data_IF_817082852595
#
_entry.id   IF_817082852595
#
_cell.length_a   1.000
_cell.length_b   1.000
_cell.length_c   1.000
_cell.angle_alpha   90.00
_cell.angle_beta   90.00
_cell.angle_gamma   90.00
#
_symmetry.space_group_name_H-M   'P 1'
#
loop_
_entity.id
_entity.type
_entity.pdbx_description
1 polymer ?
#
# COMPACT_ATOMS: atom_id res chain seq x y z
N UNK A 1 14.63 -11.03 -11.71
CA UNK A 1 13.38 -10.62 -12.23
C UNK A 1 12.33 -12.06 -11.95
N UNK A 2 11.78 -11.87 -10.23
CA UNK A 2 10.79 -12.97 -9.72
C UNK A 2 9.22 -12.48 -10.01
N UNK A 3 9.16 -11.71 -10.74
CA UNK A 3 7.61 -11.09 -10.96
C UNK A 3 6.98 -11.71 -12.19
N UNK A 4 6.58 -13.22 -12.57
CA UNK A 4 6.26 -13.98 -13.57
C UNK A 4 4.89 -13.21 -13.39
N UNK A 5 4.12 -12.60 -13.45
CA UNK A 5 2.99 -11.46 -13.52
C UNK A 5 3.04 -10.62 -14.46
N UNK A 6 4.32 -10.01 -14.20
CA UNK A 6 4.94 -8.86 -14.70
C UNK A 6 5.74 -9.32 -16.34
N UNK A 7 6.26 -10.32 -16.00
CA UNK A 7 6.97 -10.96 -17.33
C UNK A 7 5.78 -11.24 -18.37
N UNK A 8 5.19 -12.31 -17.78
CA UNK A 8 3.86 -12.85 -18.92
C UNK A 8 3.06 -11.39 -19.54
N UNK A 9 2.61 -10.49 -18.68
CA UNK A 9 2.06 -8.96 -18.99
C UNK A 9 2.88 -8.41 -20.14
N UNK A 10 4.07 -8.43 -19.79
CA UNK A 10 4.99 -7.64 -20.81
C UNK A 10 4.96 -8.54 -22.44
N UNK A 11 5.65 -9.81 -22.20
CA UNK A 11 5.42 -10.62 -22.92
C UNK A 11 3.71 -10.78 -24.31
N UNK A 12 2.61 -10.46 -22.88
CA UNK A 12 1.39 -10.67 -24.34
C UNK A 12 1.36 -9.34 -24.85
N UNK A 13 1.92 -8.04 -24.05
CA UNK A 13 1.95 -6.81 -24.55
C UNK A 13 2.76 -6.82 -26.25
N UNK A 14 3.63 -7.17 -26.11
CA UNK A 14 5.07 -6.91 -27.05
C UNK A 14 4.42 -7.70 -28.32
N UNK A 15 4.17 -9.51 -27.75
CA UNK A 15 4.13 -10.19 -28.54
C UNK A 15 2.72 -9.87 -29.45
N UNK A 16 1.35 -9.54 -28.65
CA UNK A 16 0.32 -9.09 -29.63
C UNK A 16 0.08 -7.89 -30.05
N UNK A 17 1.37 -6.59 -29.82
CA UNK A 17 1.33 -5.59 -30.81
C UNK A 17 2.06 -5.46 -31.66
N UNK A 18 3.06 -6.30 -31.51
CA UNK A 18 4.51 -6.17 -32.17
C UNK A 18 5.48 -4.80 -31.76
N UNK A 19 5.01 -4.31 -30.58
CA UNK A 19 5.49 -3.06 -29.73
C UNK A 19 6.09 -3.70 -28.63
N UNK A 20 8.15 -3.02 -28.01
CA UNK A 20 8.40 -3.57 -26.84
C UNK A 20 7.01 -2.83 -25.94
N UNK A 21 6.82 -3.34 -24.60
CA UNK A 21 6.35 -3.40 -23.39
C UNK A 21 6.43 -1.68 -22.65
N UNK A 22 7.89 -1.74 -22.99
CA UNK A 22 8.62 -0.07 -22.84
C UNK A 22 8.08 1.02 -23.54
N UNK A 23 7.69 1.00 -24.36
CA UNK A 23 7.14 1.79 -25.73
C UNK A 23 5.92 2.32 -25.58
N UNK A 24 4.74 1.69 -24.48
CA UNK A 24 3.80 1.93 -23.98
C UNK A 24 3.80 3.21 -23.01
N UNK A 25 4.53 3.72 -22.33
CA UNK A 25 4.49 4.87 -21.55
C UNK A 25 5.74 5.79 -21.11
N UNK A 26 6.15 7.03 -20.56
CA UNK A 26 7.02 7.61 -20.48
C UNK A 26 8.05 7.26 -20.01
N UNK A 27 7.42 5.98 -19.15
CA UNK A 27 8.78 5.25 -18.55
C UNK A 27 8.61 5.54 -16.65
N UNK A 28 9.09 4.86 -15.80
CA UNK A 28 8.74 5.00 -14.37
C UNK A 28 9.14 6.22 -13.60
N UNK A 29 10.03 6.91 -14.48
CA UNK A 29 10.95 8.12 -14.00
C UNK A 29 10.51 9.44 -14.45
N UNK A 30 9.47 9.34 -15.69
CA UNK A 30 9.14 10.22 -16.41
C UNK A 30 7.91 11.10 -15.94
N UNK A 31 7.79 12.24 -15.91
CA UNK A 31 6.68 13.13 -15.42
C UNK A 31 5.99 14.12 -15.76
N UNK A 32 5.38 13.85 -17.32
CA UNK A 32 4.66 15.20 -17.92
C UNK A 32 4.10 15.86 -17.16
N UNK A 33 3.57 16.78 -17.09
CA UNK A 33 2.81 17.90 -17.12
C UNK A 33 1.39 17.16 -16.87
N UNK A 34 0.62 17.64 -15.77
CA UNK A 34 -0.75 17.12 -15.41
C UNK A 34 -1.34 18.42 -14.86
N UNK A 35 -2.32 18.19 -15.87
CA UNK A 35 -3.86 19.35 -14.63
C UNK A 35 -4.29 18.86 -13.50
N UNK A 36 -3.50 17.50 -12.91
CA UNK A 36 -4.38 17.64 -11.05
C UNK A 36 -2.94 17.85 -10.81
N UNK A 37 -3.69 18.74 -9.34
CA UNK A 37 -2.67 18.99 -8.31
C UNK A 37 -2.74 17.27 -7.36
N UNK A 38 -1.20 17.29 -6.98
CA UNK A 38 -1.08 16.00 -6.04
C UNK A 38 -0.50 16.49 -4.84
N UNK A 39 -1.05 16.18 -4.16
CA UNK A 39 -0.71 16.39 -2.60
C UNK A 39 -0.26 15.07 -1.64
N UNK A 40 0.87 15.19 -1.19
CA UNK A 40 1.29 13.96 -0.41
C UNK A 40 1.46 14.19 1.03
N UNK A 41 1.30 13.50 2.23
CA UNK A 41 0.80 13.61 3.32
C UNK A 41 2.45 13.12 4.00
N UNK A 42 3.16 13.86 4.62
CA UNK A 42 4.23 13.05 5.01
C UNK A 42 4.28 12.56 6.61
N UNK A 43 4.53 11.97 7.20
CA UNK A 43 4.95 11.80 8.65
C UNK A 43 6.19 10.99 9.03
N UNK A 44 6.89 11.47 9.95
CA UNK A 44 7.59 10.71 10.41
C UNK A 44 7.90 9.16 11.25
N UNK A 45 8.82 8.70 10.87
CA UNK A 45 8.73 7.19 10.56
C UNK A 45 8.42 6.35 12.07
N UNK A 46 9.10 6.83 13.45
CA UNK A 46 8.70 6.64 14.79
C UNK A 46 6.73 7.18 14.87
N UNK A 47 6.28 7.95 14.46
CA UNK A 47 5.06 8.21 14.56
C UNK A 47 3.93 7.09 13.93
N UNK A 48 4.79 6.95 12.52
CA UNK A 48 3.73 6.13 11.76
C UNK A 48 3.93 4.77 11.68
N UNK A 49 5.18 4.53 12.28
CA UNK A 49 5.49 2.81 13.10
C UNK A 49 3.95 2.68 14.62
N UNK A 50 4.43 3.47 14.90
CA UNK A 50 3.57 3.32 16.30
C UNK A 50 2.22 3.59 15.88
N UNK A 51 1.21 3.99 15.05
CA UNK A 51 0.31 4.60 15.02
C UNK A 51 -0.01 3.00 13.62
N UNK A 52 0.68 2.49 12.98
CA UNK A 52 0.05 1.23 12.63
C UNK A 52 0.24 0.17 13.61
N UNK A 53 1.22 0.07 14.33
CA UNK A 53 0.69 -0.97 15.90
C UNK A 53 -0.30 -0.80 16.56
N UNK A 54 -1.02 0.85 17.01
CA UNK A 54 -2.02 0.52 17.35
C UNK A 54 -3.31 0.77 16.80
N UNK A 55 -3.03 1.01 15.60
CA UNK A 55 -4.36 0.48 14.71
C UNK A 55 -4.68 -1.04 14.19
N UNK A 56 -3.70 -1.69 14.58
CA UNK A 56 -3.95 -3.20 14.28
C UNK A 56 -4.32 -3.90 15.37
N UNK A 57 -4.10 -3.06 16.58
CA UNK A 57 -4.38 -3.51 18.12
C UNK A 57 -6.05 -3.32 18.40
N UNK A 58 -6.47 -1.68 18.08
CA UNK A 58 -7.64 -1.43 17.58
C UNK A 58 -8.47 -2.28 17.41
N UNK A 59 -7.93 -2.86 15.78
CA UNK A 59 -8.38 -3.63 14.68
C UNK A 59 -8.82 -5.57 15.26
N UNK A 60 -7.64 -5.54 16.05
CA UNK A 60 -8.95 -7.10 16.75
C UNK A 60 -9.09 -6.72 17.98
N UNK A 61 -9.29 -6.08 18.95
CA UNK A 61 -9.95 -5.76 19.95
C UNK A 61 -11.71 -5.20 19.00
N UNK A 62 -11.74 -5.02 18.04
CA UNK A 62 -13.21 -4.49 17.45
C UNK A 62 -13.26 -6.06 16.58
N UNK A 63 -12.62 -6.94 16.12
CA UNK A 63 -13.06 -7.90 16.28
C UNK A 63 -12.86 -8.54 14.85
N UNK A 64 -11.62 -8.08 14.84
CA UNK A 64 -10.55 -8.45 12.94
C UNK A 64 -10.47 -10.00 13.05
N UNK A 65 -10.27 -10.36 14.09
CA UNK A 65 -10.16 -11.82 13.72
C UNK A 65 -11.33 -12.82 13.14
N UNK A 66 -12.47 -12.29 13.78
CA UNK A 66 -14.12 -12.86 13.77
C UNK A 66 -14.31 -12.96 12.31
N UNK A 67 -13.69 -11.56 12.18
CA UNK A 67 -14.12 -11.03 10.81
C UNK A 67 -13.35 -11.78 9.34
N UNK A 68 -12.18 -12.30 9.46
CA UNK A 68 -11.09 -13.06 8.84
C UNK A 68 -12.15 -13.98 8.79
N UNK A 69 -12.17 -15.09 9.86
CA UNK A 69 -12.61 -16.06 10.12
C UNK A 69 -14.35 -15.73 9.51
N UNK A 70 -14.92 -15.26 9.23
CA UNK A 70 -16.03 -16.06 8.31
C UNK A 70 -15.68 -15.33 7.20
N UNK A 71 -14.98 -14.92 6.87
CA UNK A 71 -14.57 -14.89 5.45
C UNK A 71 -13.62 -15.94 4.70
N UNK A 72 -13.18 -16.63 5.82
CA UNK A 72 -12.89 -17.54 5.38
C UNK A 72 -13.85 -18.58 5.03
N UNK A 73 -14.64 -18.97 5.90
CA UNK A 73 -15.88 -19.65 5.46
C UNK A 73 -16.65 -19.49 4.31
N UNK A 74 -16.21 -18.38 3.47
CA UNK A 74 -16.55 -18.12 2.48
C UNK A 74 -15.49 -18.45 1.05
N UNK A 75 -16.39 -17.58 -0.07
CA UNK A 75 -15.20 -17.66 -0.92
C UNK A 75 -14.47 -16.18 -0.96
N UNK A 76 -13.33 -16.30 -0.58
CA UNK A 76 -12.59 -15.60 -0.46
C UNK A 76 -11.66 -15.37 -1.38
N UNK A 77 -11.43 -14.25 -2.26
CA UNK A 77 -10.65 -13.86 -3.40
C UNK A 77 -9.40 -13.93 -3.24
N UNK A 78 -8.89 -14.45 -4.17
CA UNK A 78 -7.40 -14.71 -3.83
C UNK A 78 -6.61 -13.50 -3.83
N UNK A 79 -7.18 -12.38 -4.45
CA UNK A 79 -6.58 -10.85 -4.06
C UNK A 79 -6.80 -10.63 -2.78
N UNK A 80 -8.17 -10.76 -2.34
CA UNK A 80 -8.42 -10.54 -0.96
C UNK A 80 -7.63 -10.93 0.07
N UNK A 81 -7.53 -12.39 0.03
CA UNK A 81 -6.57 -13.27 0.90
C UNK A 81 -5.29 -13.03 0.76
N UNK A 82 -4.47 -11.85 0.04
CA UNK A 82 -3.41 -11.48 0.16
C UNK A 82 -2.90 -9.99 0.65
N UNK A 83 -4.42 -9.49 1.31
CA UNK A 83 -3.94 -8.02 1.86
C UNK A 83 -3.46 -8.02 2.87
N UNK A 84 -2.73 -7.13 3.11
CA UNK A 84 -2.40 -7.06 4.65
C UNK A 84 -2.83 -7.05 5.73
N UNK A 85 -2.66 -7.95 6.74
CA UNK A 85 -3.54 -8.46 7.95
C UNK A 85 -4.30 -9.86 7.66
N UNK A 86 -5.49 -9.87 6.71
CA UNK A 86 -6.08 -10.91 6.19
C UNK A 86 -5.07 -12.36 5.98
N UNK A 87 -4.01 -11.79 5.10
CA UNK A 87 -3.15 -13.49 5.10
C UNK A 87 -2.37 -13.69 6.42
N UNK A 88 -1.93 -12.71 7.01
CA UNK A 88 -1.49 -13.18 8.40
C UNK A 88 -2.14 -13.53 9.49
N UNK A 89 -3.52 -13.37 9.36
CA UNK A 89 -4.45 -14.01 10.55
C UNK A 89 -5.15 -14.90 9.77
N UNK A 90 -5.22 -14.97 8.19
CA UNK A 90 -5.62 -16.93 7.61
C UNK A 90 -4.75 -17.81 7.92
N UNK A 91 -3.31 -17.60 8.02
CA UNK A 91 -2.23 -18.45 8.60
C UNK A 91 -2.13 -18.61 10.03
N UNK A 92 -2.36 -17.93 10.94
CA UNK A 92 -2.80 -18.27 12.28
C UNK A 92 -4.43 -19.08 12.46
N UNK A 93 -5.51 -18.73 11.62
CA UNK A 93 -6.69 -19.88 12.11
C UNK A 93 -5.88 -21.16 11.18
N UNK A 94 -5.09 -21.35 9.89
CA UNK A 94 -4.72 -22.38 9.51
C UNK A 94 -3.82 -23.05 10.91
N UNK A 95 -3.26 -22.37 11.68
CA UNK A 95 -2.54 -23.23 12.83
C UNK A 95 -1.10 -23.19 12.59
N UNK A 96 -0.64 -22.28 11.62
CA UNK A 96 1.00 -21.73 10.91
C UNK A 96 1.14 -20.67 12.23
N UNK A 97 0.49 -20.25 12.68
CA UNK A 97 1.59 -19.17 13.68
C UNK A 97 0.52 -19.19 14.92
N UNK A 98 1.03 -18.59 15.96
CA UNK A 98 0.45 -17.67 17.13
C UNK A 98 -0.69 -16.78 16.78
N UNK A 99 -1.37 -16.02 17.04
CA UNK A 99 -2.16 -14.87 16.96
C UNK A 99 -0.69 -13.66 16.91
N UNK A 100 -0.17 -13.50 18.00
CA UNK A 100 1.03 -12.89 17.94
C UNK A 100 1.98 -12.61 17.20
N UNK A 101 2.62 -13.72 17.20
CA UNK A 101 3.24 -14.01 15.38
C UNK A 101 2.56 -13.28 14.14
N UNK A 102 1.41 -13.49 14.27
CA UNK A 102 0.60 -13.38 12.98
C UNK A 102 0.47 -11.73 12.54
N UNK A 103 0.21 -11.34 14.26
CA UNK A 103 -0.02 -9.76 14.15
C UNK A 103 1.21 -8.78 13.66
N UNK A 104 2.50 -9.59 14.75
CA UNK A 104 3.82 -9.01 14.30
C UNK A 104 4.35 -9.05 13.08
N UNK A 105 3.92 -10.24 12.29
CA UNK A 105 4.45 -10.10 10.94
C UNK A 105 3.39 -9.10 10.23
N UNK A 106 2.08 -8.84 10.51
CA UNK A 106 1.09 -8.16 9.69
C UNK A 106 1.68 -6.70 9.99
N UNK A 107 1.94 -6.53 11.11
CA UNK A 107 2.91 -4.80 11.28
C UNK A 107 4.06 -4.89 10.52
N UNK A 108 5.05 -5.61 10.60
CA UNK A 108 6.35 -5.39 10.13
C UNK A 108 5.92 -5.39 8.24
N UNK A 109 5.12 -5.99 8.09
CA UNK A 109 4.53 -6.07 6.15
C UNK A 109 4.18 -4.84 5.73
N UNK A 110 3.11 -4.19 6.72
CA UNK A 110 2.98 -3.07 6.56
C UNK A 110 3.59 -1.61 7.03
N UNK A 111 4.76 -2.02 7.89
CA UNK A 111 5.55 -0.78 7.99
C UNK A 111 6.51 -0.89 6.85
N UNK A 112 7.14 -2.08 6.35
CA UNK A 112 7.53 -1.97 5.15
C UNK A 112 6.90 -1.47 3.94
N UNK A 113 5.27 -2.00 3.83
CA UNK A 113 4.76 -1.27 2.67
C UNK A 113 4.83 0.16 2.81
N UNK A 114 4.31 0.35 3.21
CA UNK A 114 4.57 2.09 4.03
C UNK A 114 5.61 2.91 3.31
N UNK A 115 7.13 2.31 3.68
CA UNK A 115 8.05 2.63 3.26
C UNK A 115 8.47 2.58 1.79
N UNK A 116 8.03 1.89 1.52
CA UNK A 116 7.80 1.32 -0.22
C UNK A 116 7.21 2.76 -1.05
N UNK A 117 5.96 2.96 -0.27
CA UNK A 117 5.00 4.05 -1.07
C UNK A 117 5.81 5.08 -0.42
N UNK A 118 6.40 5.71 0.54
CA UNK A 118 7.15 6.87 0.48
C UNK A 118 7.84 7.23 -0.48
N UNK A 119 8.74 6.25 -0.83
CA UNK A 119 10.06 5.79 -1.18
C UNK A 119 9.66 6.11 -2.99
N UNK A 120 8.66 5.83 -3.27
CA UNK A 120 7.80 5.53 -4.65
C UNK A 120 7.37 6.95 -5.08
N UNK A 121 6.14 7.45 -4.76
CA UNK A 121 6.09 8.92 -4.49
C UNK A 121 6.46 9.73 -4.50
N UNK A 122 8.01 9.40 -3.32
CA UNK A 122 8.43 10.87 -3.73
C UNK A 122 9.82 10.84 -4.73
N UNK A 123 9.38 9.92 -5.21
CA UNK A 123 10.50 10.54 -6.87
C UNK A 123 9.42 11.00 -7.88
N UNK A 124 8.49 11.67 -7.67
CA UNK A 124 7.37 12.52 -8.81
C UNK A 124 7.39 14.17 -8.07
N UNK A 125 8.03 14.56 -8.61
CA UNK A 125 8.34 16.32 -8.28
C UNK A 125 6.79 16.72 -7.99
N UNK A 126 6.21 16.36 -8.86
CA UNK A 126 4.83 17.00 -8.98
C UNK A 126 4.20 17.29 -7.85
N UNK A 127 4.41 16.21 -6.85
CA UNK A 127 3.59 15.85 -5.39
C UNK A 127 4.34 17.12 -4.61
N UNK A 128 3.33 17.90 -4.28
CA UNK A 128 3.45 18.95 -2.95
C UNK A 128 3.75 18.26 -1.92
N UNK A 129 4.60 18.23 -0.62
CA UNK A 129 4.18 17.23 0.74
C UNK A 129 3.94 18.19 1.68
N UNK A 130 3.11 17.97 2.49
CA UNK A 130 2.74 18.59 3.83
C UNK A 130 2.99 17.38 4.74
N UNK A 131 3.58 18.13 5.89
CA UNK A 131 3.55 16.94 7.33
C UNK A 131 2.13 16.88 7.75
N UNK A 132 1.54 15.84 8.22
CA UNK A 132 0.45 14.42 8.01
C UNK A 132 -0.06 15.04 9.31
N UNK A 133 0.81 15.74 10.36
CA UNK A 133 0.44 16.18 12.11
C UNK A 133 0.77 17.46 12.07
N UNK A 134 0.28 18.22 11.29
CA UNK A 134 0.33 20.05 10.94
C UNK A 134 -1.47 20.20 11.66
N UNK A 135 -1.45 20.90 12.84
CA UNK A 135 -2.59 22.06 13.42
C UNK A 135 -3.44 21.99 11.97
N UNK A 136 -2.67 22.98 11.02
CA UNK A 136 -2.93 24.16 9.81
C UNK A 136 -3.25 23.33 8.86
N UNK A 137 -2.90 21.73 8.68
CA UNK A 137 -3.18 21.12 7.31
C UNK A 137 -3.95 21.22 6.04
N UNK A 138 -4.81 21.67 6.87
CA UNK A 138 -5.93 21.52 5.65
C UNK A 138 -6.07 22.78 4.82
N UNK A 139 -6.21 23.98 5.72
CA UNK A 139 -5.73 25.48 5.38
C UNK A 139 -4.70 25.13 4.42
N UNK A 140 -3.48 24.38 4.66
CA UNK A 140 -2.26 24.50 3.59
C UNK A 140 -2.65 23.72 2.49
N UNK A 141 -2.97 22.85 2.74
CA UNK A 141 -3.75 21.72 1.11
C UNK A 141 -4.48 22.72 0.70
N UNK A 142 -5.36 23.37 1.30
CA UNK A 142 -6.52 23.89 0.66
C UNK A 142 -5.33 25.64 -0.11
N UNK A 143 -4.39 26.01 0.42
CA UNK A 143 -4.16 27.20 -0.27
C UNK A 143 -3.20 26.66 -1.75
N UNK A 144 -3.01 25.51 -1.51
CA UNK A 144 -1.91 25.15 -2.35
C UNK A 144 -2.67 24.51 -3.65
N UNK A 145 -4.36 23.90 -3.68
CA UNK A 145 -4.92 23.84 -4.47
C UNK A 145 -5.65 25.61 -5.27
N UNK A 146 -5.72 26.25 -4.26
CA UNK A 146 -6.19 27.75 -4.87
C UNK A 146 -5.27 28.13 -5.79
N UNK A 147 -3.84 28.03 -5.80
CA UNK A 147 -2.49 28.28 -5.84
C UNK A 147 -2.58 28.62 -7.50
#
# INVERSE_FOLDING_TARGET
PSNRRRIVRALEVTVGSGRPFSSYGPGVDAYPPTRFCQVGLDIDRPTLDNRIEARYQAQVKAGFLDEVARLAEGSLSSTAGQALGYRELLGHLAGHSTLDEALDEAIRRTRRFARRQQRWFRRDPRIAWFEATAGDLIDQVEAHWLS
#
